data_IF_131750716007
#
_entry.id   IF_131750716007
#
_cell.length_a   1.000
_cell.length_b   1.000
_cell.length_c   1.000
_cell.angle_alpha   90.00
_cell.angle_beta   90.00
_cell.angle_gamma   90.00
#
_symmetry.space_group_name_H-M   'P 1'
#
loop_
_entity.id
_entity.type
_entity.pdbx_description
1 polymer ?
#
# COMPACT_ATOMS: atom_id res chain seq x y z
N UNK A 1 -84.01 -21.83 51.00
CA UNK A 1 -82.99 -20.43 51.61
C UNK A 1 -81.46 -20.76 51.15
N UNK A 2 -81.39 -21.09 49.99
CA UNK A 2 -79.64 -21.31 49.15
C UNK A 2 -79.35 -20.32 47.93
N UNK A 3 -80.05 -19.33 47.33
CA UNK A 3 -79.29 -18.75 46.57
C UNK A 3 -78.66 -17.57 46.81
N UNK A 4 -78.75 -17.17 48.20
CA UNK A 4 -77.61 -16.06 48.19
C UNK A 4 -75.87 -16.82 48.45
N UNK A 5 -75.89 -17.72 48.57
CA UNK A 5 -74.32 -18.48 49.34
C UNK A 5 -74.16 -18.17 48.10
N UNK A 6 -74.60 -18.92 46.89
CA UNK A 6 -73.72 -19.25 45.84
C UNK A 6 -73.73 -17.41 44.98
N UNK A 7 -73.86 -15.99 45.34
CA UNK A 7 -73.39 -15.34 44.72
C UNK A 7 -72.24 -15.06 45.72
N UNK A 8 -71.95 -15.33 46.83
CA UNK A 8 -70.88 -14.89 47.52
C UNK A 8 -69.62 -15.60 46.96
N UNK A 9 -69.61 -16.71 46.86
CA UNK A 9 -69.17 -17.76 45.80
C UNK A 9 -68.54 -17.38 45.06
N UNK A 10 -69.85 -16.93 43.61
CA UNK A 10 -69.32 -16.34 42.76
C UNK A 10 -68.26 -15.01 42.64
N UNK A 11 -68.99 -14.26 43.43
CA UNK A 11 -68.26 -13.01 43.97
C UNK A 11 -66.52 -13.66 44.44
N UNK A 12 -66.00 -14.34 45.50
CA UNK A 12 -65.08 -14.37 45.65
C UNK A 12 -64.43 -15.40 44.23
N UNK A 13 -64.79 -16.19 44.04
CA UNK A 13 -64.02 -16.56 42.55
C UNK A 13 -63.73 -15.45 41.74
N UNK A 14 -64.43 -14.58 41.29
CA UNK A 14 -64.20 -13.33 40.21
C UNK A 14 -62.77 -12.72 41.12
N UNK A 15 -63.14 -12.44 42.27
CA UNK A 15 -62.00 -11.84 43.00
C UNK A 15 -60.72 -12.23 42.85
N UNK A 16 -60.60 -13.50 43.25
CA UNK A 16 -59.10 -14.51 43.31
C UNK A 16 -58.82 -14.09 41.48
N UNK A 17 -59.66 -14.28 40.28
CA UNK A 17 -59.29 -14.51 39.33
C UNK A 17 -59.00 -12.77 39.06
N UNK A 18 -59.11 -12.28 39.75
CA UNK A 18 -59.06 -10.62 39.14
C UNK A 18 -57.69 -10.52 39.59
N UNK A 19 -57.40 -10.84 40.82
CA UNK A 19 -56.33 -10.91 41.85
C UNK A 19 -55.12 -11.78 41.16
N UNK A 20 -55.23 -12.85 40.78
CA UNK A 20 -54.60 -13.82 39.67
C UNK A 20 -54.10 -12.82 38.55
N UNK A 21 -54.93 -12.78 38.09
CA UNK A 21 -55.11 -12.26 36.45
C UNK A 21 -53.90 -10.93 36.45
N UNK A 22 -54.48 -9.63 37.66
CA UNK A 22 -53.12 -8.39 37.77
C UNK A 22 -52.04 -9.06 38.07
N UNK A 23 -51.91 -9.45 38.79
CA UNK A 23 -50.35 -10.24 39.42
C UNK A 23 -49.22 -10.88 38.11
N UNK A 24 -50.40 -11.63 37.31
CA UNK A 24 -49.94 -12.44 35.84
C UNK A 24 -49.31 -11.06 35.49
N UNK A 25 -50.24 -10.01 35.16
CA UNK A 25 -49.71 -8.85 34.17
C UNK A 25 -48.49 -8.18 34.81
N UNK A 26 -48.30 -7.88 35.90
CA UNK A 26 -47.68 -7.15 36.92
C UNK A 26 -46.12 -7.46 36.63
N UNK A 27 -45.94 -9.04 36.62
CA UNK A 27 -44.61 -9.89 35.87
C UNK A 27 -44.30 -9.96 35.05
N UNK A 28 -45.41 -9.90 33.89
CA UNK A 28 -44.77 -9.72 33.01
C UNK A 28 -44.28 -8.17 31.92
N UNK A 29 -44.76 -7.11 32.75
CA UNK A 29 -43.86 -6.06 32.31
C UNK A 29 -42.64 -5.78 32.84
N UNK A 30 -41.83 -6.67 34.13
CA UNK A 30 -40.97 -6.80 34.33
C UNK A 30 -39.91 -7.55 33.81
N UNK A 31 -40.34 -8.17 32.36
CA UNK A 31 -39.25 -9.22 31.55
C UNK A 31 -38.57 -8.72 30.31
N UNK A 32 -39.29 -6.87 30.00
CA UNK A 32 -38.68 -6.37 29.25
C UNK A 32 -37.10 -5.70 29.60
N UNK A 33 -36.44 -5.96 30.19
CA UNK A 33 -35.63 -5.76 30.38
C UNK A 33 -34.08 -5.46 29.51
N UNK A 34 -33.90 -4.72 28.67
CA UNK A 34 -33.40 -4.85 27.47
C UNK A 34 -31.75 -5.73 27.75
N UNK A 35 -31.36 -7.08 27.27
CA UNK A 35 -30.20 -7.34 27.48
C UNK A 35 -29.35 -6.96 26.80
N UNK A 36 -27.97 -6.43 27.32
CA UNK A 36 -27.03 -5.70 26.36
C UNK A 36 -25.77 -6.95 26.48
N UNK A 37 -25.87 -7.76 25.28
CA UNK A 37 -24.43 -8.25 24.90
C UNK A 37 -23.25 -7.09 25.02
N UNK A 38 -21.85 -6.92 25.94
CA UNK A 38 -20.82 -6.36 26.48
C UNK A 38 -19.75 -6.81 26.05
N UNK A 39 -18.48 -6.66 25.56
CA UNK A 39 -17.58 -7.04 25.26
C UNK A 39 -16.42 -6.65 25.93
N UNK A 40 -15.40 -7.19 26.51
CA UNK A 40 -14.04 -6.31 27.25
C UNK A 40 -13.25 -6.12 26.19
N UNK A 41 -13.16 -5.01 26.68
CA UNK A 41 -11.84 -4.03 25.52
C UNK A 41 -10.42 -4.07 25.70
N UNK A 42 -10.08 -4.73 25.15
CA UNK A 42 -8.52 -5.40 24.57
C UNK A 42 -8.12 -3.94 24.09
N UNK A 43 -6.77 -3.95 24.85
CA UNK A 43 -5.50 -2.79 24.84
C UNK A 43 -4.36 -3.36 23.40
N UNK A 44 -4.21 -3.52 22.34
CA UNK A 44 -3.38 -3.97 21.67
C UNK A 44 -2.85 -2.56 21.07
N UNK A 45 -1.64 -2.79 20.66
CA UNK A 45 -0.92 -1.27 19.81
C UNK A 45 -1.12 -1.37 18.63
N UNK A 46 -2.07 -1.02 17.82
CA UNK A 46 -2.15 -1.10 16.55
C UNK A 46 -1.18 -0.20 15.75
N UNK A 47 -0.39 -0.89 14.88
CA UNK A 47 0.80 0.27 14.24
C UNK A 47 0.38 0.20 12.68
N UNK A 48 0.18 1.07 12.15
CA UNK A 48 -0.19 1.92 10.76
C UNK A 48 1.18 1.83 10.18
N UNK A 49 1.34 1.05 9.13
CA UNK A 49 2.47 1.11 8.15
C UNK A 49 1.96 1.49 7.09
N UNK A 50 3.07 3.06 6.64
CA UNK A 50 2.44 3.17 5.22
C UNK A 50 3.42 2.65 4.68
N UNK A 51 3.64 2.48 3.51
CA UNK A 51 4.47 1.98 2.34
C UNK A 51 4.68 3.03 1.39
N UNK A 52 5.43 3.61 1.23
CA UNK A 52 6.25 4.35 0.12
C UNK A 52 6.79 3.48 -1.09
N UNK A 53 6.10 3.25 -1.99
CA UNK A 53 7.13 3.02 -3.11
C UNK A 53 7.01 4.08 -4.06
N UNK A 54 8.96 3.97 -4.16
CA UNK A 54 9.14 5.28 -5.27
C UNK A 54 9.82 4.20 -6.59
N UNK A 55 9.98 4.53 -7.46
CA UNK A 55 11.38 4.30 -8.53
C UNK A 55 12.63 4.69 -8.30
N UNK A 56 13.22 4.25 -8.17
CA UNK A 56 14.60 4.50 -7.87
C UNK A 56 15.58 4.38 -9.58
N UNK A 57 16.10 5.71 -9.47
CA UNK A 57 16.72 6.38 -10.80
C UNK A 57 18.30 6.25 -10.47
N UNK A 58 18.91 6.13 -11.41
CA UNK A 58 20.37 6.44 -11.39
C UNK A 58 20.17 8.21 -11.08
N UNK A 59 21.45 8.85 -10.42
CA UNK A 59 21.54 10.01 -10.22
C UNK A 59 22.09 10.94 -11.28
N UNK A 60 23.38 9.76 -11.79
CA UNK A 60 23.37 10.43 -13.38
C UNK A 60 23.57 9.93 -13.89
N UNK A 61 23.20 10.05 -15.09
CA UNK A 61 23.22 9.52 -16.31
C UNK A 61 24.33 9.54 -17.78
N UNK A 62 25.04 9.16 -18.11
CA UNK A 62 26.21 9.90 -19.20
C UNK A 62 25.78 8.98 -20.29
N UNK A 63 25.33 9.63 -21.50
CA UNK A 63 25.85 8.63 -22.59
C UNK A 63 26.95 8.62 -23.39
N UNK A 64 27.90 7.48 -23.57
CA UNK A 64 29.46 7.72 -24.42
C UNK A 64 28.80 7.38 -25.53
N UNK A 65 29.66 8.19 -26.23
CA UNK A 65 29.48 8.20 -28.01
C UNK A 65 31.25 9.01 -28.53
N UNK A 66 30.97 8.26 -29.87
CA UNK A 66 31.88 8.93 -30.56
C UNK A 66 31.49 10.91 -30.88
N UNK A 67 32.55 11.16 -31.02
CA UNK A 67 32.25 12.34 -32.05
C UNK A 67 32.93 12.57 -32.90
N UNK A 68 33.25 11.56 -33.52
CA UNK A 68 33.87 11.64 -34.85
C UNK A 68 33.41 10.01 -35.52
N UNK A 69 33.02 9.93 -36.73
CA UNK A 69 32.48 8.62 -37.41
C UNK A 69 33.92 7.68 -38.25
N UNK A 70 33.65 6.93 -37.87
CA UNK A 70 35.21 5.76 -38.19
C UNK A 70 34.52 4.47 -37.87
N UNK A 71 35.73 3.68 -38.07
CA UNK A 71 35.45 2.52 -37.80
C UNK A 71 36.37 2.24 -36.35
N UNK A 72 35.74 1.13 -35.75
CA UNK A 72 36.60 0.84 -34.61
C UNK A 72 37.69 -0.25 -34.51
N UNK A 73 38.86 -0.01 -34.31
CA UNK A 73 40.22 -0.51 -34.39
C UNK A 73 39.97 -1.05 -32.97
N UNK A 74 40.01 -0.83 -31.67
CA UNK A 74 40.03 -1.55 -30.39
C UNK A 74 39.06 -1.62 -29.59
N UNK A 75 38.47 -1.95 -28.95
CA UNK A 75 37.52 -1.85 -27.64
C UNK A 75 38.22 -2.29 -26.43
N UNK A 76 37.81 -1.24 -25.75
CA UNK A 76 38.42 -1.69 -24.41
C UNK A 76 37.21 -1.86 -23.01
N UNK A 77 36.35 -1.33 -23.43
CA UNK A 77 35.49 -2.04 -22.68
C UNK A 77 34.24 -2.13 -23.40
N UNK A 78 33.43 -3.46 -22.32
CA UNK A 78 31.95 -3.90 -23.10
C UNK A 78 30.70 -3.73 -21.82
N UNK A 79 29.64 -4.37 -22.09
CA UNK A 79 28.77 -3.81 -21.42
C UNK A 79 28.98 -4.37 -20.03
N UNK A 80 27.98 -3.74 -19.17
CA UNK A 80 27.88 -3.68 -18.09
C UNK A 80 29.51 -3.62 -17.08
N UNK A 81 30.34 -3.00 -18.34
CA UNK A 81 32.04 -2.80 -17.41
C UNK A 81 31.64 -1.27 -16.37
N UNK A 82 32.54 -1.18 -15.33
CA UNK A 82 33.31 -0.23 -14.43
C UNK A 82 33.99 0.74 -15.11
N UNK A 83 33.49 1.90 -15.90
CA UNK A 83 34.64 2.82 -16.06
C UNK A 83 34.36 4.00 -15.87
N UNK A 84 35.78 4.61 -15.40
CA UNK A 84 36.35 5.87 -14.91
C UNK A 84 36.70 6.67 -15.76
N UNK A 85 36.45 8.32 -15.37
CA UNK A 85 36.82 9.70 -15.87
C UNK A 85 37.72 9.39 -16.66
N UNK A 86 38.00 9.43 -17.84
CA UNK A 86 38.97 9.44 -18.97
C UNK A 86 39.74 8.10 -19.33
N UNK A 87 39.11 6.93 -18.94
CA UNK A 87 39.43 5.43 -19.46
C UNK A 87 38.87 5.81 -21.03
N UNK A 88 39.87 5.04 -21.29
CA UNK A 88 39.87 4.57 -23.03
C UNK A 88 39.17 3.38 -23.41
N UNK A 89 38.06 3.79 -23.53
CA UNK A 89 36.34 2.81 -24.13
C UNK A 89 36.95 2.84 -25.40
N UNK A 90 37.36 3.03 -26.48
CA UNK A 90 37.21 2.27 -27.73
C UNK A 90 38.72 3.02 -28.22
N UNK A 91 39.41 2.82 -29.25
CA UNK A 91 40.26 3.14 -30.30
C UNK A 91 39.40 3.20 -31.70
N UNK A 92 38.93 4.63 -32.25
CA UNK A 92 39.03 4.46 -33.52
C UNK A 92 40.37 4.82 -34.73
N UNK A 93 40.21 3.68 -35.55
CA UNK A 93 41.24 3.87 -36.70
C UNK A 93 41.44 5.41 -37.41
N UNK A 94 42.74 5.39 -37.04
CA UNK A 94 43.57 6.70 -37.22
C UNK A 94 43.53 7.13 -38.62
N UNK A 95 44.05 5.87 -39.28
CA UNK A 95 44.70 6.35 -41.21
C UNK A 95 44.59 7.36 -41.58
N UNK A 96 42.94 7.46 -41.60
CA UNK A 96 42.36 8.28 -42.61
C UNK A 96 42.67 9.86 -41.90
N UNK A 97 42.57 10.12 -40.80
CA UNK A 97 43.21 11.63 -39.51
C UNK A 97 44.26 11.45 -40.10
N UNK A 98 45.11 10.83 -39.76
CA UNK A 98 46.50 10.61 -39.87
C UNK A 98 47.01 11.13 -41.09
N UNK A 99 46.79 10.58 -42.14
CA UNK A 99 46.87 11.33 -43.87
C UNK A 99 46.51 12.70 -43.95
N UNK A 100 45.42 12.93 -43.39
CA UNK A 100 44.64 14.71 -43.45
C UNK A 100 45.66 15.46 -42.71
N UNK A 101 45.99 14.59 -41.45
CA UNK A 101 46.99 15.74 -40.66
C UNK A 101 48.36 16.25 -41.24
N UNK A 102 48.60 14.27 -41.86
CA UNK A 102 50.20 14.52 -42.98
C UNK A 102 50.18 16.06 -43.64
N UNK A 103 48.97 15.51 -44.24
CA UNK A 103 48.64 16.82 -45.43
C UNK A 103 49.00 18.17 -45.18
N UNK A 104 48.05 18.64 -44.21
CA UNK A 104 47.87 20.06 -43.82
C UNK A 104 49.35 20.62 -42.74
N UNK A 105 49.91 19.28 -42.54
CA UNK A 105 51.55 19.61 -41.98
C UNK A 105 52.81 19.98 -43.01
N UNK A 106 52.38 19.20 -44.28
CA UNK A 106 53.02 19.70 -45.43
C UNK A 106 52.69 21.00 -46.05
N UNK A 107 51.59 21.29 -46.27
CA UNK A 107 50.67 22.34 -46.65
C UNK A 107 51.33 23.54 -45.75
N UNK A 108 51.73 23.38 -44.46
CA UNK A 108 52.05 24.46 -43.54
C UNK A 108 52.92 24.92 -43.51
N UNK A 109 53.95 23.83 -44.15
CA UNK A 109 55.47 23.60 -44.12
C UNK A 109 55.97 24.59 -45.65
N UNK A 110 55.13 23.87 -46.24
CA UNK A 110 55.39 24.56 -47.73
C UNK A 110 55.33 25.84 -47.84
N UNK A 111 54.66 26.70 -47.16
CA UNK A 111 53.79 28.01 -46.92
C UNK A 111 55.24 29.39 -46.23
#
# INVERSE_FOLDING_TARGET
MFKNKWFWIVAAVVVVVGGIAWWRMHEAKVKGAWQFETVRIDRGKIVAKVTASGSLSALVTVQVGSQVSGRIAALYADFNSKVKKGELIAKIDPQLFQASVAQARANYVAA
#
